data_IF_557020426185
#
_entry.id   IF_557020426185
#
_cell.length_a   1.000
_cell.length_b   1.000
_cell.length_c   1.000
_cell.angle_alpha   90.00
_cell.angle_beta   90.00
_cell.angle_gamma   90.00
#
_symmetry.space_group_name_H-M   'P 1'
#
loop_
_entity.id
_entity.type
_entity.pdbx_description
1 polymer ?
#
# COMPACT_ATOMS: atom_id res chain seq x y z
N UNK A 1 12.32 -7.78 -9.10
CA UNK A 1 10.67 -7.67 -9.19
C UNK A 1 10.44 -6.50 -8.71
N UNK A 2 9.86 -5.79 -9.67
CA UNK A 2 9.49 -4.69 -9.71
C UNK A 2 8.00 -4.05 -10.14
N UNK A 3 6.79 -5.17 -9.38
CA UNK A 3 5.32 -5.19 -9.08
C UNK A 3 4.97 -4.84 -8.43
N UNK A 4 4.38 -3.82 -7.92
CA UNK A 4 3.64 -3.69 -6.64
C UNK A 4 2.88 -4.90 -5.99
N UNK A 5 2.86 -5.24 -5.01
CA UNK A 5 2.06 -6.29 -3.94
C UNK A 5 1.47 -6.39 -3.17
N UNK A 6 -0.10 -6.28 -3.10
CA UNK A 6 -1.12 -5.92 -2.41
C UNK A 6 -2.17 -6.90 -1.85
N UNK A 7 -2.48 -6.98 -0.27
CA UNK A 7 -3.18 -7.83 -0.27
C UNK A 7 -4.73 -7.55 0.22
N UNK A 8 -5.86 -7.67 -0.28
CA UNK A 8 -6.96 -7.31 -0.41
C UNK A 8 -7.28 -6.05 0.68
N UNK A 9 -7.08 -6.92 1.79
CA UNK A 9 -7.63 -6.21 2.58
C UNK A 9 -6.91 -4.31 2.83
N UNK A 10 -5.42 -4.63 2.68
CA UNK A 10 -4.81 -3.54 2.57
C UNK A 10 -5.31 -2.30 1.19
N UNK A 11 -5.98 -2.89 -0.03
CA UNK A 11 -6.74 -1.70 -0.54
C UNK A 11 -7.46 -1.00 0.06
N UNK A 12 -8.43 -2.13 0.10
CA UNK A 12 -9.85 -1.92 1.20
C UNK A 12 -9.68 -0.84 2.01
N UNK A 13 -8.88 -1.03 2.76
CA UNK A 13 -8.59 0.08 4.19
C UNK A 13 -8.05 1.38 3.53
N UNK A 14 -6.99 1.33 2.54
CA UNK A 14 -7.14 2.74 1.74
C UNK A 14 -8.12 3.76 1.32
N UNK A 15 -9.09 2.39 0.39
CA UNK A 15 -10.20 3.33 0.16
C UNK A 15 -10.87 3.66 0.66
N UNK A 16 -11.01 2.93 2.10
CA UNK A 16 -12.25 3.96 3.08
C UNK A 16 -11.38 4.98 3.92
N UNK A 17 -10.04 5.75 3.38
CA UNK A 17 -9.54 6.23 3.79
C UNK A 17 -8.00 6.10 5.27
N UNK A 18 -8.20 4.73 5.18
CA UNK A 18 -6.83 4.76 6.05
C UNK A 18 -5.53 5.16 5.58
N UNK A 19 -4.64 5.42 5.39
CA UNK A 19 -3.54 6.48 5.01
C UNK A 19 -2.41 4.95 4.85
N UNK A 20 -1.99 5.23 3.87
CA UNK A 20 -0.73 3.88 3.67
C UNK A 20 0.17 3.85 4.21
N UNK A 21 0.65 4.86 4.81
CA UNK A 21 1.58 5.35 6.46
C UNK A 21 1.30 3.82 7.48
N UNK A 22 -0.13 4.34 7.68
CA UNK A 22 -0.86 3.16 8.69
C UNK A 22 -1.18 1.80 8.50
N UNK A 23 -0.38 1.82 7.52
CA UNK A 23 -0.76 0.00 7.04
C UNK A 23 0.53 -1.10 6.76
N UNK A 24 1.40 -0.44 7.87
CA UNK A 24 3.05 -1.00 7.55
C UNK A 24 3.43 -1.36 5.96
N UNK A 25 3.43 -0.61 4.84
CA UNK A 25 3.86 -1.36 3.91
C UNK A 25 4.85 -1.37 4.03
N UNK A 26 6.43 -0.61 4.48
CA UNK A 26 7.58 -1.03 4.64
C UNK A 26 7.70 -2.60 4.34
N UNK A 27 6.77 -3.33 5.08
CA UNK A 27 7.74 -4.77 5.51
C UNK A 27 7.46 -5.39 4.33
N UNK A 28 7.23 -4.84 3.18
CA UNK A 28 7.17 -5.93 1.74
C UNK A 28 8.19 -5.59 0.93
N UNK A 29 8.78 -6.52 0.20
CA UNK A 29 10.11 -6.80 -0.92
C UNK A 29 9.71 -5.89 -1.78
N UNK A 30 7.84 -5.97 -2.18
CA UNK A 30 7.53 -5.16 -3.73
C UNK A 30 7.57 -3.44 -3.14
N UNK A 31 7.99 -2.92 -4.41
CA UNK A 31 7.60 -1.49 -4.26
C UNK A 31 6.49 -1.00 -4.19
N UNK A 32 5.81 -1.97 -3.16
CA UNK A 32 4.39 -0.95 -2.87
C UNK A 32 4.07 0.16 -2.34
N UNK A 33 5.24 0.56 -1.14
CA UNK A 33 5.04 1.85 -0.40
C UNK A 33 4.86 3.39 -1.25
N UNK A 34 5.91 3.12 -2.50
CA UNK A 34 5.79 4.70 -3.14
C UNK A 34 4.65 4.07 -4.07
N UNK A 35 3.63 3.39 -4.61
CA UNK A 35 3.02 3.21 -5.15
C UNK A 35 1.43 3.48 -4.62
N UNK A 36 1.39 3.31 -3.05
CA UNK A 36 0.53 3.04 -2.21
C UNK A 36 0.17 5.12 -1.69
N UNK A 37 1.50 5.12 -1.73
CA UNK A 37 1.75 6.79 -1.90
C UNK A 37 1.21 8.01 -3.41
N UNK A 38 1.98 7.01 -4.14
CA UNK A 38 1.14 8.21 -5.49
C UNK A 38 -0.65 8.05 -5.51
N UNK A 39 -0.99 7.02 -5.01
CA UNK A 39 -2.41 6.52 -5.16
C UNK A 39 -3.38 7.23 -4.08
N UNK A 40 -3.20 7.01 -2.92
CA UNK A 40 -3.63 6.98 -1.58
C UNK A 40 -3.38 7.90 -0.67
N UNK A 41 -2.14 8.67 -1.08
CA UNK A 41 -1.50 9.56 0.01
C UNK A 41 -2.06 11.20 -0.08
#
# INVERSE_FOLDING_TARGET
>A
FNVPVLHLMEVMAMCFGVKPKELGLEVHRSPVVRFAEEVWG
#
